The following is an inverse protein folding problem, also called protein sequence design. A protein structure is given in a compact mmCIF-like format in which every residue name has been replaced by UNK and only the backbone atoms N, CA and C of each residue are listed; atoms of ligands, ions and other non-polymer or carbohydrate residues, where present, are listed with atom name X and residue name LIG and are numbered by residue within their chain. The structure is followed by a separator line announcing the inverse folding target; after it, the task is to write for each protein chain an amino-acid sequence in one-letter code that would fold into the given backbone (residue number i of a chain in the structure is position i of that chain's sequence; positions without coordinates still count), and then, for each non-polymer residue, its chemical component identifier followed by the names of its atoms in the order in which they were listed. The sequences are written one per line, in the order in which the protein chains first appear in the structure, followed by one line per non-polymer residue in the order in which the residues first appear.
data_IF_999693705187
#
_entry.id   IF_999693705187
#
_cell.length_a   1.000
_cell.length_b   1.000
_cell.length_c   1.000
_cell.angle_alpha   90.00
_cell.angle_beta   90.00
_cell.angle_gamma   90.00
#
_symmetry.space_group_name_H-M   'P 1'
#
loop_
_entity.id
_entity.type
_entity.pdbx_description
1 polymer ?
#
# COMPACT_ATOMS: atom_id res chain seq x y z
N UNK A 1 57.62 -21.71 38.91
CA UNK A 1 56.82 -20.26 38.07
C UNK A 1 56.32 -19.22 36.75
N UNK A 2 56.08 -20.27 36.05
CA UNK A 2 56.24 -19.62 34.90
C UNK A 2 55.00 -18.82 34.51
N UNK A 3 55.23 -17.70 34.07
CA UNK A 3 54.08 -16.80 33.84
C UNK A 3 54.02 -17.34 31.81
N UNK A 4 52.43 -17.58 31.51
CA UNK A 4 52.43 -17.66 30.13
C UNK A 4 51.58 -16.93 29.70
N UNK A 5 51.99 -15.37 29.44
CA UNK A 5 51.55 -14.12 28.33
C UNK A 5 50.89 -15.00 26.87
N UNK A 6 49.57 -15.08 26.53
CA UNK A 6 48.99 -15.41 26.19
C UNK A 6 48.84 -13.85 24.63
N UNK A 7 49.51 -13.57 23.94
CA UNK A 7 49.23 -12.40 22.66
C UNK A 7 47.97 -12.87 21.81
N UNK A 8 46.87 -12.48 22.07
CA UNK A 8 45.70 -12.69 21.38
C UNK A 8 46.06 -11.47 19.78
N UNK A 9 46.18 -12.14 19.03
CA UNK A 9 46.25 -11.67 17.37
C UNK A 9 45.07 -11.41 17.02
N UNK A 10 44.00 -10.59 17.00
CA UNK A 10 43.12 -9.87 16.36
C UNK A 10 43.21 -9.52 15.26
N UNK A 11 43.19 -10.55 14.15
CA UNK A 11 43.06 -10.88 12.50
C UNK A 11 41.88 -9.53 12.45
N UNK A 12 42.15 -8.72 11.79
CA UNK A 12 40.98 -7.62 11.48
C UNK A 12 40.54 -8.64 9.88
N UNK A 13 39.99 -9.02 9.62
CA UNK A 13 39.23 -9.39 8.18
C UNK A 13 38.26 -8.52 7.87
N UNK A 14 38.98 -7.92 6.98
CA UNK A 14 38.11 -6.60 6.37
C UNK A 14 37.61 -7.31 4.91
N UNK A 15 36.00 -7.47 5.55
CA UNK A 15 35.22 -8.35 4.37
C UNK A 15 34.79 -7.52 3.66
N UNK A 16 35.86 -7.58 2.43
CA UNK A 16 35.31 -7.22 0.84
C UNK A 16 34.01 -7.81 0.74
N UNK A 17 33.19 -6.96 0.76
CA UNK A 17 31.32 -7.21 0.68
C UNK A 17 31.79 -7.16 -1.59
N UNK A 18 32.03 -8.18 -1.97
CA UNK A 18 32.25 -8.32 -3.56
C UNK A 18 30.68 -8.31 -3.76
N UNK A 19 30.35 -6.53 -4.32
CA UNK A 19 29.21 -6.64 -4.72
C UNK A 19 29.27 -7.97 -6.02
N UNK A 20 28.38 -9.07 -6.07
CA UNK A 20 28.01 -9.46 -7.12
C UNK A 20 26.89 -8.94 -7.84
N UNK A 21 28.05 -8.26 -8.94
CA UNK A 21 27.59 -7.76 -10.70
C UNK A 21 26.31 -8.65 -10.93
N UNK A 22 25.35 -8.00 -10.64
CA UNK A 22 24.18 -9.10 -11.75
C UNK A 22 24.56 -8.55 -13.07
N UNK A 23 24.62 -9.71 -13.99
CA UNK A 23 25.11 -9.23 -15.58
C UNK A 23 24.14 -8.49 -15.89
N UNK A 24 24.89 -7.20 -16.23
CA UNK A 24 23.99 -6.34 -17.08
C UNK A 24 23.38 -6.84 -17.92
N UNK A 25 21.84 -6.99 -18.55
CA UNK A 25 20.90 -7.24 -19.57
C UNK A 25 21.50 -6.41 -20.94
N UNK A 26 22.22 -6.15 -21.54
CA UNK A 26 22.44 -5.82 -22.51
C UNK A 26 21.22 -5.92 -23.37
N UNK A 27 20.71 -4.47 -23.92
CA UNK A 27 19.69 -4.17 -24.65
C UNK A 27 18.30 -4.06 -24.28
N UNK A 28 17.73 -4.33 -22.98
CA UNK A 28 16.56 -4.12 -22.06
C UNK A 28 16.48 -2.18 -21.49
N UNK A 29 15.46 -2.13 -21.68
CA UNK A 29 15.04 -0.27 -21.41
C UNK A 29 14.94 -0.44 -19.89
N UNK A 30 15.94 0.09 -19.74
CA UNK A 30 16.23 0.37 -17.95
C UNK A 30 15.15 0.97 -17.79
N UNK A 31 14.12 0.83 -16.68
CA UNK A 31 13.20 1.56 -15.54
C UNK A 31 13.74 2.94 -15.38
N UNK A 32 12.86 3.78 -14.34
CA UNK A 32 13.25 5.10 -14.34
C UNK A 32 14.27 4.68 -13.19
N UNK A 33 13.85 4.19 -12.44
CA UNK A 33 14.56 4.00 -11.04
C UNK A 33 15.97 3.24 -11.68
N UNK A 34 15.81 2.37 -12.43
CA UNK A 34 17.17 1.70 -12.60
C UNK A 34 18.26 2.89 -13.33
N UNK A 35 17.87 3.56 -14.23
CA UNK A 35 18.87 4.44 -14.63
C UNK A 35 18.84 5.76 -13.77
N UNK A 36 18.43 5.50 -12.96
CA UNK A 36 18.68 6.49 -11.99
C UNK A 36 19.62 6.53 -10.90
N UNK A 37 19.53 4.55 -10.85
CA UNK A 37 20.54 3.89 -9.38
C UNK A 37 22.05 3.74 -10.37
N UNK A 38 22.09 3.47 -11.87
CA UNK A 38 23.29 3.37 -12.34
C UNK A 38 23.80 4.80 -12.75
N UNK A 39 23.57 6.04 -12.52
CA UNK A 39 24.18 6.74 -12.51
C UNK A 39 24.41 7.71 -11.04
N UNK A 40 23.92 7.55 -9.94
CA UNK A 40 24.46 7.38 -8.82
C UNK A 40 25.16 6.52 -8.42
N UNK A 41 25.44 5.08 -8.79
CA UNK A 41 27.08 4.79 -8.53
C UNK A 41 27.87 4.99 -9.43
N UNK A 42 27.23 5.26 -10.68
CA UNK A 42 28.37 5.93 -11.42
C UNK A 42 29.31 6.91 -11.00
N UNK A 43 28.47 8.31 -10.49
CA UNK A 43 29.01 9.25 -9.67
C UNK A 43 29.69 8.99 -8.39
N UNK A 44 28.86 7.98 -7.34
CA UNK A 44 30.10 7.83 -6.40
C UNK A 44 31.41 6.83 -6.81
N UNK A 45 30.73 6.41 -7.49
CA UNK A 45 32.47 5.45 -8.00
C UNK A 45 33.71 6.19 -8.66
N UNK A 46 33.18 7.78 -8.99
CA UNK A 46 34.27 8.80 -9.67
C UNK A 46 34.70 9.62 -8.16
N UNK A 47 33.41 9.49 -7.33
CA UNK A 47 33.84 10.20 -5.85
C UNK A 47 33.49 9.84 -4.46
N UNK A 48 33.71 8.91 -3.95
CA UNK A 48 33.35 8.20 -2.81
C UNK A 48 32.26 8.91 -1.69
N UNK A 49 33.03 10.52 -1.73
CA UNK A 49 33.01 11.27 -0.65
C UNK A 49 31.86 12.17 -1.67
N UNK A 50 31.21 12.06 -2.38
CA UNK A 50 29.83 12.78 -2.91
C UNK A 50 28.83 12.53 -2.19
N UNK A 51 28.20 12.96 -1.18
CA UNK A 51 26.77 12.48 -0.03
C UNK A 51 25.64 13.20 -1.08
N UNK A 52 26.05 13.90 -1.97
CA UNK A 52 24.90 13.81 -2.74
C UNK A 52 24.21 12.79 -3.61
N UNK A 53 25.57 11.92 -4.31
CA UNK A 53 25.14 10.86 -5.38
C UNK A 53 24.89 10.08 -4.37
N UNK A 54 24.99 9.59 -3.05
CA UNK A 54 24.40 8.67 -2.08
C UNK A 54 23.08 9.05 -1.80
N UNK A 55 22.74 10.76 -1.40
CA UNK A 55 21.16 10.82 -1.38
C UNK A 55 20.43 10.41 -2.81
N UNK A 56 20.84 10.90 -4.30
CA UNK A 56 20.58 9.78 -5.26
C UNK A 56 20.42 8.48 -5.12
N UNK A 57 21.49 7.90 -5.08
CA UNK A 57 20.71 6.40 -4.70
C UNK A 57 20.04 6.32 -3.96
N UNK A 58 19.72 6.44 -2.70
CA UNK A 58 19.12 6.10 -1.79
C UNK A 58 17.06 6.50 -2.43
N UNK A 59 17.42 7.46 -2.73
CA UNK A 59 16.18 7.96 -3.41
C UNK A 59 15.67 7.26 -4.51
N UNK A 60 16.79 6.83 -5.43
CA UNK A 60 16.46 5.90 -6.59
C UNK A 60 16.09 4.35 -6.05
N UNK A 61 16.82 3.78 -5.09
CA UNK A 61 16.78 2.71 -4.28
C UNK A 61 15.13 2.49 -4.06
N UNK A 62 14.53 3.37 -3.22
CA UNK A 62 13.16 3.55 -2.91
C UNK A 62 12.07 3.80 -3.87
N UNK A 63 12.26 4.33 -4.90
CA UNK A 63 11.71 4.26 -6.41
C UNK A 63 11.37 2.98 -6.90
N UNK A 64 12.84 2.28 -6.69
CA UNK A 64 12.75 0.85 -7.55
C UNK A 64 12.16 -0.19 -6.60
N UNK A 65 12.04 0.29 -5.31
CA UNK A 65 11.22 -0.33 -4.10
C UNK A 65 9.90 -0.46 -4.68
N UNK A 66 9.31 0.51 -5.03
CA UNK A 66 7.92 0.85 -5.31
C UNK A 66 7.49 0.07 -6.66
N UNK A 67 8.77 0.32 -7.73
CA UNK A 67 8.29 -0.21 -8.77
C UNK A 67 8.12 -2.11 -9.30
N UNK A 68 8.73 -2.68 -7.92
CA UNK A 68 8.78 -3.96 -7.98
C UNK A 68 8.27 -5.12 -6.92
N UNK A 69 7.58 -3.55 -5.79
CA UNK A 69 7.36 -4.40 -4.25
C UNK A 69 8.84 -5.37 -3.42
N UNK A 70 9.84 -4.87 -4.07
CA UNK A 70 10.88 -5.70 -3.84
C UNK A 70 11.62 -4.43 -1.89
N UNK A 71 10.88 -5.37 -1.10
CA UNK A 71 11.65 -4.52 0.17
C UNK A 71 12.97 -4.31 0.55
N UNK A 72 13.40 -5.19 -0.10
CA UNK A 72 15.35 -5.14 0.13
C UNK A 72 15.99 -3.65 -0.52
N UNK A 73 15.22 -2.90 -1.28
CA UNK A 73 15.56 -2.18 -2.11
C UNK A 73 15.33 -1.03 -1.02
N UNK A 74 14.66 -1.07 0.01
CA UNK A 74 14.93 -0.26 1.64
C UNK A 74 16.02 -0.21 1.94
N UNK A 75 16.46 -1.47 2.59
CA UNK A 75 17.58 -1.70 3.19
C UNK A 75 18.96 -1.23 2.44
N UNK A 76 18.75 -1.12 1.27
CA UNK A 76 19.91 -0.59 0.46
C UNK A 76 20.30 1.03 0.26
N UNK A 77 18.43 1.40 0.56
CA UNK A 77 18.27 2.91 0.63
C UNK A 77 18.72 3.45 1.93
N UNK A 78 18.50 2.82 3.04
CA UNK A 78 19.15 3.13 4.09
C UNK A 78 20.71 3.27 4.32
N UNK A 79 21.33 2.27 3.48
CA UNK A 79 23.02 1.96 3.94
C UNK A 79 23.95 3.07 2.62
N UNK A 80 22.77 3.66 1.91
CA UNK A 80 22.85 4.23 1.03
C UNK A 80 22.96 6.01 2.11
N UNK A 81 22.00 6.08 2.94
CA UNK A 81 21.44 7.55 3.57
C UNK A 81 22.71 7.17 4.78
N UNK A 82 22.91 6.02 5.39
CA UNK A 82 24.15 6.36 6.55
C UNK A 82 25.21 6.87 5.36
N UNK A 83 25.99 6.01 4.56
CA UNK A 83 26.91 6.55 3.63
C UNK A 83 26.89 8.17 3.52
N UNK A 84 25.63 8.79 3.20
CA UNK A 84 25.43 10.10 3.49
C UNK A 84 25.75 10.75 4.39
N UNK A 85 25.21 10.73 5.27
CA UNK A 85 25.18 11.14 6.87
C UNK A 85 26.75 11.08 7.48
N UNK A 86 27.76 9.86 6.98
CA UNK A 86 28.87 9.77 7.45
C UNK A 86 30.00 10.68 6.94
N UNK A 87 29.27 11.00 5.74
CA UNK A 87 30.18 12.36 4.70
C UNK A 87 29.49 13.42 5.48
N UNK A 88 28.51 14.25 5.28
CA UNK A 88 27.74 15.58 5.12
C UNK A 88 26.45 15.24 7.08
N UNK A 89 27.21 15.17 7.79
CA UNK A 89 26.24 15.42 8.97
C UNK A 89 24.88 16.27 8.87
N UNK A 90 23.76 15.60 9.18
CA UNK A 90 22.88 16.84 9.22
C UNK A 90 22.45 17.22 7.58
N UNK A 91 22.79 17.05 6.84
CA UNK A 91 22.36 17.59 5.59
C UNK A 91 20.85 17.12 4.81
N UNK A 92 20.09 17.93 4.77
CA UNK A 92 18.54 18.23 4.76
C UNK A 92 17.85 17.08 4.21
N UNK A 93 18.67 17.04 2.57
CA UNK A 93 18.28 16.14 1.73
C UNK A 93 18.23 14.64 1.60
N UNK A 94 19.08 14.28 2.71
CA UNK A 94 19.20 13.06 3.14
C UNK A 94 18.20 13.00 4.40
N UNK A 95 17.78 13.50 5.18
CA UNK A 95 17.05 13.92 6.44
C UNK A 95 15.55 13.45 5.43
N UNK A 96 15.21 14.72 4.44
CA UNK A 96 14.27 14.43 3.45
C UNK A 96 13.50 13.32 3.19
N UNK A 97 14.84 12.39 2.50
CA UNK A 97 15.04 10.89 2.38
C UNK A 97 14.87 10.01 2.38
N UNK A 98 14.90 10.39 4.29
CA UNK A 98 14.90 9.04 5.16
C UNK A 98 13.84 9.53 5.55
N UNK A 99 13.06 10.61 5.42
CA UNK A 99 10.92 10.94 5.64
C UNK A 99 10.41 9.64 4.70
N UNK A 100 10.75 10.01 3.74
CA UNK A 100 10.14 9.12 2.62
C UNK A 100 10.52 7.45 2.87
N UNK A 101 11.94 7.23 2.97
CA UNK A 101 11.88 5.72 3.48
C UNK A 101 11.22 5.69 4.25
N UNK A 102 11.16 6.19 5.52
CA UNK A 102 9.86 5.76 6.57
C UNK A 102 8.66 5.29 6.13
N UNK A 103 8.33 6.59 5.68
CA UNK A 103 6.84 6.10 4.83
C UNK A 103 6.88 4.91 4.08
N UNK A 104 7.45 4.90 3.56
CA UNK A 104 7.76 3.45 2.51
C UNK A 104 7.91 1.78 2.94
N UNK A 105 8.66 2.39 4.26
CA UNK A 105 8.46 1.11 5.36
C UNK A 105 7.64 0.94 6.03
N UNK A 106 6.28 1.80 5.75
CA UNK A 106 4.98 2.21 6.90
C UNK A 106 5.65 2.50 8.21
N UNK A 107 6.81 3.22 8.13
CA UNK A 107 6.85 3.44 9.85
C UNK A 107 6.28 5.07 9.96
N UNK A 108 4.84 4.68 10.01
CA UNK A 108 4.38 6.43 9.90
C UNK A 108 4.37 7.33 11.01
N UNK A 109 4.59 6.87 12.44
CA UNK A 109 4.54 7.62 13.62
C UNK A 109 6.28 8.00 13.39
N UNK A 110 7.47 7.71 12.64
CA UNK A 110 8.58 7.85 12.93
C UNK A 110 8.96 9.40 11.93
N UNK A 111 8.00 8.68 10.78
CA UNK A 111 7.99 10.09 9.37
C UNK A 111 7.55 10.98 9.59
N UNK A 112 6.16 11.02 10.79
CA UNK A 112 5.37 11.95 11.00
C UNK A 112 6.34 13.02 11.87
N UNK A 113 6.76 12.07 13.14
CA UNK A 113 7.57 13.22 13.90
C UNK A 113 8.89 13.77 13.04
N UNK A 114 9.32 13.09 12.52
CA UNK A 114 10.91 13.53 11.52
C UNK A 114 10.06 14.65 10.47
N UNK A 115 8.86 14.17 9.65
CA UNK A 115 8.77 15.34 8.64
C UNK A 115 8.16 16.87 9.56
N UNK A 116 7.71 16.93 10.82
CA UNK A 116 7.39 18.09 11.73
C UNK A 116 8.52 18.84 12.03
N UNK A 117 9.68 17.88 12.45
CA UNK A 117 10.98 18.27 12.64
C UNK A 117 11.76 19.39 11.19
N UNK A 118 11.63 18.43 10.31
CA UNK A 118 12.02 19.01 9.08
C UNK A 118 11.55 20.71 8.57
N UNK A 119 10.13 20.17 8.63
CA UNK A 119 9.09 21.51 8.31
C UNK A 119 9.29 22.75 9.41
N UNK A 120 9.82 22.54 10.06
CA UNK A 120 9.84 23.36 11.52
C UNK A 120 11.24 24.67 10.68
N UNK A 121 12.29 24.04 9.81
CA UNK A 121 13.26 24.21 8.84
C UNK A 121 13.30 24.75 8.29
N UNK A 122 12.10 24.55 7.34
CA UNK A 122 12.42 24.43 6.33
C UNK A 122 10.48 24.12 5.61
N UNK A 123 9.76 25.42 6.38
CA UNK A 123 8.47 25.56 6.12
C UNK A 123 7.52 25.59 4.68
N UNK A 124 8.63 26.16 3.60
CA UNK A 124 7.63 26.21 2.45
C UNK A 124 7.93 24.99 1.96
N UNK A 125 8.80 23.98 2.19
CA UNK A 125 9.02 22.74 1.61
C UNK A 125 8.26 21.66 0.79
N UNK A 126 7.39 21.69 -0.09
CA UNK A 126 6.42 21.46 -0.86
C UNK A 126 6.01 19.60 -0.35
N UNK A 127 7.31 18.99 -0.46
CA UNK A 127 7.57 17.57 -0.15
C UNK A 127 7.60 17.46 1.17
N UNK A 128 7.84 17.81 1.98
CA UNK A 128 7.66 17.87 3.53
C UNK A 128 5.64 17.72 4.02
N UNK A 129 5.16 18.84 3.24
CA UNK A 129 3.48 18.93 3.68
C UNK A 129 2.85 17.27 2.86
N UNK A 130 3.80 16.61 1.84
CA UNK A 130 2.94 15.68 1.85
C UNK A 130 3.55 14.61 2.49
N UNK A 131 4.60 14.49 2.93
CA UNK A 131 4.91 13.42 4.07
C UNK A 131 4.33 13.37 5.00
N UNK A 132 3.46 14.98 5.78
CA UNK A 132 2.91 14.67 6.71
C UNK A 132 1.35 14.27 6.27
N UNK A 133 0.89 14.81 4.80
CA UNK A 133 -0.19 14.34 4.67
C UNK A 133 -0.41 12.99 4.54
N UNK A 134 0.64 12.16 4.13
CA UNK A 134 1.01 10.42 4.15
C UNK A 134 0.74 9.87 5.75
N UNK A 135 1.59 10.69 6.42
CA UNK A 135 1.57 9.53 7.45
C UNK A 135 0.19 10.28 8.57
N UNK A 136 -0.24 11.39 8.45
CA UNK A 136 -1.13 11.73 9.06
C UNK A 136 -2.55 10.76 8.41
N UNK A 137 -2.78 10.35 7.35
CA UNK A 137 -3.64 9.78 6.45
C UNK A 137 -3.18 7.79 7.40
N UNK A 138 -2.45 7.65 7.47
CA UNK A 138 -2.50 5.98 7.84
C UNK A 138 -2.63 5.98 9.14
N UNK A 139 -2.39 7.26 9.81
CA UNK A 139 -2.37 7.28 11.54
C UNK A 139 -3.95 7.41 11.62
N UNK A 140 -4.85 8.03 10.97
CA UNK A 140 -6.08 8.58 10.78
C UNK A 140 -6.68 9.37 11.48
N UNK A 141 -5.46 10.75 11.13
CA UNK A 141 -5.48 12.49 11.36
C UNK A 141 -5.45 12.96 10.40
N UNK A 142 -7.26 12.21 9.83
CA UNK A 142 -7.30 13.35 8.43
C UNK A 142 -7.31 14.61 8.37
N UNK A 143 -8.13 15.28 9.59
CA UNK A 143 -8.05 16.73 9.34
C UNK A 143 -6.61 17.53 8.92
N UNK A 144 -5.24 17.12 10.54
CA UNK A 144 -4.17 17.85 9.70
C UNK A 144 -3.38 16.97 8.42
N UNK A 145 -4.16 15.30 7.64
CA UNK A 145 -3.91 15.63 6.47
C UNK A 145 -4.41 16.01 5.43
N UNK A 146 -5.41 16.92 5.47
CA UNK A 146 -6.18 17.91 4.44
C UNK A 146 -5.91 18.99 4.80
N UNK A 147 -5.43 19.20 5.87
CA UNK A 147 -4.92 20.71 5.98
C UNK A 147 -3.20 21.05 5.42
N UNK A 148 -2.42 19.76 5.29
CA UNK A 148 -0.93 19.50 5.13
C UNK A 148 -1.35 19.37 3.69
N UNK A 149 -2.31 18.59 2.88
CA UNK A 149 -2.49 18.30 1.46
C UNK A 149 -2.91 20.06 0.76
N UNK A 150 -3.76 20.51 1.64
CA UNK A 150 -4.24 22.25 1.14
C UNK A 150 -2.65 22.98 1.27
N UNK A 151 -1.97 22.82 2.29
CA UNK A 151 -0.85 23.42 2.07
C UNK A 151 0.46 23.35 0.49
N UNK A 152 0.07 22.12 0.12
CA UNK A 152 0.55 21.42 -0.98
C UNK A 152 0.25 22.48 -2.34
N UNK A 153 -1.32 22.30 -1.83
CA UNK A 153 -1.93 23.02 -3.64
C UNK A 153 -1.27 24.27 -3.45
N UNK A 154 -1.59 25.06 -2.06
CA UNK A 154 -1.53 26.48 -2.16
C UNK A 154 0.21 27.03 -2.44
N UNK A 155 1.16 26.16 -2.20
CA UNK A 155 2.54 26.43 -2.54
C UNK A 155 3.11 25.97 -3.86
N UNK A 156 2.54 25.14 -4.13
CA UNK A 156 2.79 24.82 -5.71
C UNK A 156 1.08 23.93 -6.21
N UNK A 157 0.44 24.99 -7.23
CA UNK A 157 -0.64 24.64 -7.12
C UNK A 157 -0.12 23.85 -9.07
N UNK A 158 -0.65 22.65 -8.87
CA UNK A 158 -0.76 21.83 -10.10
C UNK A 158 0.10 20.50 -10.28
N UNK A 159 1.14 20.97 -8.92
CA UNK A 159 2.51 19.72 -9.18
C UNK A 159 1.79 18.66 -8.54
N UNK A 160 2.19 17.16 -9.26
CA UNK A 160 1.87 16.31 -9.32
C UNK A 160 1.73 15.80 -7.78
N UNK A 161 2.74 15.52 -6.74
CA UNK A 161 2.78 15.15 -5.66
C UNK A 161 1.33 15.96 -4.98
N UNK A 162 1.33 17.03 -5.31
CA UNK A 162 -0.18 17.87 -4.44
C UNK A 162 -1.70 17.51 -4.67
N UNK A 163 -1.23 17.15 -6.52
CA UNK A 163 -2.92 16.72 -6.68
C UNK A 163 -2.90 14.91 -6.67
N UNK A 164 -2.00 14.34 -6.70
CA UNK A 164 -2.33 12.81 -6.12
C UNK A 164 -2.53 12.78 -4.83
N UNK A 165 -1.98 13.60 -3.87
CA UNK A 165 -2.59 13.43 -2.35
C UNK A 165 -4.00 13.77 -2.40
N UNK A 166 -3.85 15.16 -2.77
CA UNK A 166 -5.55 16.07 -2.73
C UNK A 166 -6.63 14.90 -3.56
N UNK A 167 -6.15 14.02 -4.52
CA UNK A 167 -7.20 13.32 -5.07
C UNK A 167 -7.22 11.80 -4.24
N UNK A 168 -6.21 11.20 -3.40
CA UNK A 168 -6.16 10.10 -2.43
C UNK A 168 -7.40 10.55 -1.04
N UNK A 169 -7.12 11.75 -0.83
CA UNK A 169 -7.97 12.48 0.11
C UNK A 169 -9.60 12.53 -0.32
N UNK A 170 -10.03 13.17 -1.32
CA UNK A 170 -11.05 13.33 -1.95
C UNK A 170 -11.92 11.89 -2.33
N UNK A 171 -11.12 10.88 -2.88
CA UNK A 171 -11.28 9.39 -2.32
C UNK A 171 -11.59 8.65 -1.17
N UNK A 172 -10.96 8.93 -0.29
CA UNK A 172 -11.21 8.75 1.14
C UNK A 172 -12.57 9.30 1.74
N UNK A 173 -12.32 10.67 1.35
CA UNK A 173 -13.96 11.92 2.05
C UNK A 173 -15.18 11.63 0.56
N UNK A 174 -15.28 10.41 -0.09
CA UNK A 174 -16.23 9.84 -0.94
C UNK A 174 -16.29 10.94 -2.23
N UNK A 175 -15.59 11.90 -2.78
CA UNK A 175 -15.64 12.57 -4.12
C UNK A 175 -14.86 11.94 -4.55
N UNK A 176 -15.52 10.85 -5.47
CA UNK A 176 -14.71 10.52 -6.31
C UNK A 176 -14.24 11.51 -7.66
N UNK A 177 -15.16 11.96 -8.40
CA UNK A 177 -15.10 12.40 -9.57
C UNK A 177 -14.39 13.91 -9.63
N UNK A 178 -14.14 14.57 -8.26
CA UNK A 178 -12.84 15.14 -7.74
C UNK A 178 -12.01 14.79 -7.71
N UNK A 179 -11.68 13.53 -6.91
CA UNK A 179 -10.14 12.34 -7.35
C UNK A 179 -10.23 12.41 -8.32
N UNK A 180 -10.53 11.89 -9.26
CA UNK A 180 -10.70 11.36 -10.98
C UNK A 180 -9.88 12.79 -11.28
N UNK A 181 -10.61 13.94 -11.38
CA UNK A 181 -10.39 15.38 -12.28
C UNK A 181 -8.84 15.45 -11.52
N UNK A 182 -8.24 15.49 -10.52
CA UNK A 182 -7.56 15.79 -9.80
C UNK A 182 -6.18 14.55 -10.46
N UNK A 183 -6.46 13.67 -10.99
CA UNK A 183 -5.24 12.37 -11.07
C UNK A 183 -5.42 12.73 -12.56
N UNK A 184 -6.33 13.37 -13.31
CA UNK A 184 -6.31 13.45 -14.22
C UNK A 184 -5.27 14.90 -14.66
N UNK A 185 -5.47 15.69 -14.03
CA UNK A 185 -4.19 16.86 -13.88
C UNK A 185 -3.10 16.43 -13.78
N UNK A 186 -2.76 15.63 -12.87
CA UNK A 186 -1.43 14.94 -12.45
C UNK A 186 -0.87 14.22 -13.64
N UNK A 187 -1.67 13.30 -14.46
CA UNK A 187 -1.35 12.72 -15.39
C UNK A 187 -0.62 13.43 -16.43
N UNK A 188 -1.59 14.80 -17.02
CA UNK A 188 -1.43 15.80 -18.04
C UNK A 188 -0.10 16.62 -17.73
N UNK A 189 0.38 16.29 -16.30
CA UNK A 189 1.68 17.27 -16.39
C UNK A 189 3.00 16.70 -16.02
N UNK A 190 2.64 14.80 -15.82
CA UNK A 190 3.61 13.92 -15.47
C UNK A 190 3.94 14.18 -16.96
N UNK A 191 5.55 13.86 -16.90
CA UNK A 191 6.72 13.90 -18.56
C UNK A 191 6.44 12.45 -18.92
N UNK A 192 6.49 12.46 -20.19
CA UNK A 192 6.52 10.57 -20.59
C UNK A 192 7.66 10.21 -20.51
N UNK A 193 9.08 10.72 -20.23
CA UNK A 193 9.79 9.78 -19.76
C UNK A 193 9.74 9.03 -18.51
N UNK A 194 8.81 9.62 -17.57
CA UNK A 194 8.23 9.51 -16.21
C UNK A 194 7.09 7.80 -16.39
N UNK A 195 7.74 7.17 -16.83
CA UNK A 195 6.80 6.11 -17.68
C UNK A 195 6.48 5.07 -16.41
N UNK A 196 6.90 5.32 -15.29
CA UNK A 196 5.98 4.33 -13.55
C UNK A 196 4.91 5.08 -13.43
N UNK A 197 5.73 6.91 -12.75
CA UNK A 197 4.75 7.67 -12.35
C UNK A 197 3.70 7.53 -13.22
N UNK A 198 3.24 8.09 -14.26
CA UNK A 198 2.23 7.43 -15.60
C UNK A 198 1.43 6.66 -15.35
N UNK A 199 1.98 5.36 -15.32
CA UNK A 199 1.63 4.18 -15.02
C UNK A 199 0.65 4.27 -13.97
N UNK A 200 0.99 4.69 -12.95
CA UNK A 200 0.91 4.74 -11.57
C UNK A 200 -0.39 5.35 -11.83
N UNK A 201 -0.32 6.88 -12.34
CA UNK A 201 -1.49 7.72 -12.35
C UNK A 201 -3.19 7.13 -12.93
N UNK A 202 -1.82 6.61 -13.85
CA UNK A 202 -3.46 5.94 -14.83
C UNK A 202 -3.97 4.98 -14.30
N UNK A 203 -3.26 4.25 -13.44
CA UNK A 203 -3.80 2.58 -12.60
C UNK A 203 -4.57 3.26 -11.20
N UNK A 204 -4.18 4.56 -10.67
CA UNK A 204 -5.13 4.59 -9.96
C UNK A 204 -6.39 5.19 -10.18
N UNK A 205 -6.89 6.29 -11.16
CA UNK A 205 -7.72 6.36 -12.48
C UNK A 205 -8.61 5.24 -12.66
N UNK A 206 -7.95 4.20 -12.91
CA UNK A 206 -8.60 2.96 -12.65
C UNK A 206 -9.19 2.47 -11.32
N UNK A 207 -8.90 2.53 -10.56
CA UNK A 207 -9.04 2.12 -9.07
C UNK A 207 -10.39 3.32 -8.50
N UNK A 208 -10.52 4.27 -8.94
CA UNK A 208 -11.42 5.34 -8.99
C UNK A 208 -12.31 4.92 -9.81
N UNK A 209 -12.45 4.55 -11.17
CA UNK A 209 -13.56 3.79 -11.97
C UNK A 209 -13.94 2.70 -11.53
N UNK A 210 -12.99 1.73 -10.96
CA UNK A 210 -13.58 0.42 -9.94
C UNK A 210 -14.77 0.05 -8.90
N UNK A 211 -14.36 1.76 -8.13
CA UNK A 211 -15.20 1.47 -6.80
C UNK A 211 -16.13 2.07 -6.88
N UNK A 212 -16.36 2.60 -8.67
CA UNK A 212 -17.98 3.29 -8.88
C UNK A 212 -18.82 2.37 -10.02
N UNK A 213 -17.86 1.19 -10.21
CA UNK A 213 -18.58 -0.25 -11.34
C UNK A 213 -18.53 0.23 -12.66
N UNK A 214 -17.95 1.45 -13.02
CA UNK A 214 -17.21 1.32 -14.11
C UNK A 214 -16.04 0.87 -15.12
N UNK A 215 -16.16 -0.61 -14.91
CA UNK A 215 -15.68 -1.92 -15.18
C UNK A 215 -14.88 -1.55 -16.36
N UNK A 216 -15.77 -1.07 -17.38
CA UNK A 216 -15.09 -0.88 -19.21
C UNK A 216 -14.16 0.24 -19.03
N UNK A 217 -14.46 1.03 -18.20
CA UNK A 217 -13.31 2.56 -18.73
C UNK A 217 -12.24 1.90 -17.71
N UNK A 218 -12.45 1.19 -16.48
CA UNK A 218 -10.97 1.15 -15.84
C UNK A 218 -10.45 0.00 -16.68
N UNK A 219 -11.03 -0.93 -16.84
CA UNK A 219 -9.81 -2.09 -18.35
C UNK A 219 -9.24 -1.08 -19.45
N UNK A 220 -9.82 0.00 -19.80
CA UNK A 220 -8.95 0.69 -20.79
C UNK A 220 -8.16 1.30 -20.22
N UNK A 221 -7.87 1.57 -19.25
CA UNK A 221 -6.93 2.70 -18.32
C UNK A 221 -6.01 1.81 -18.47
N UNK A 222 -6.18 0.78 -17.78
CA UNK A 222 -5.19 -0.43 -17.25
C UNK A 222 -4.53 -0.92 -18.38
N UNK A 223 -4.70 -1.36 -19.43
CA UNK A 223 -4.59 -1.78 -20.64
C UNK A 223 -3.80 -0.44 -21.38
N UNK A 224 -3.83 0.79 -20.98
CA UNK A 224 -3.09 1.68 -21.32
C UNK A 224 -1.54 1.83 -20.02
N UNK A 225 -2.04 1.56 -18.74
CA UNK A 225 -0.66 1.35 -17.93
C UNK A 225 -0.18 0.47 -18.09
N UNK A 226 -0.39 -0.80 -18.44
CA UNK A 226 0.21 -1.77 -18.58
C UNK A 226 1.63 -1.50 -20.66
N UNK A 227 0.67 -0.53 -21.37
CA UNK A 227 1.67 -0.31 -22.38
C UNK A 227 2.54 0.63 -21.72
N UNK A 228 2.38 1.56 -21.43
CA UNK A 228 3.41 2.68 -20.72
C UNK A 228 4.42 1.96 -20.13
N UNK A 229 4.27 1.13 -19.02
CA UNK A 229 5.16 0.29 -18.12
C UNK A 229 4.61 -1.25 -18.49
N UNK A 230 5.19 -2.41 -19.30
CA UNK A 230 5.12 -3.21 -19.38
C UNK A 230 5.32 -4.57 -18.27
N UNK A 231 4.13 -5.24 -17.38
CA UNK A 231 4.35 -6.06 -16.37
C UNK A 231 3.91 -5.09 -15.05
N UNK A 232 3.34 -3.74 -15.02
CA UNK A 232 3.03 -3.12 -14.09
C UNK A 232 2.36 -3.58 -13.15
N UNK A 233 2.85 -4.38 -11.87
CA UNK A 233 2.55 -5.02 -10.99
C UNK A 233 0.82 -4.24 -9.99
N UNK A 234 0.59 -3.53 -10.38
CA UNK A 234 -0.36 -2.64 -9.21
C UNK A 234 -1.52 -2.52 -10.78
N UNK A 235 -1.25 -2.27 -11.93
CA UNK A 235 -2.04 -2.22 -13.07
C UNK A 235 -2.85 -3.67 -13.03
N UNK A 236 -1.73 -4.69 -13.43
CA UNK A 236 -2.12 -6.56 -13.11
C UNK A 236 -3.05 -6.87 -11.95
N UNK A 237 -2.87 -6.14 -10.55
CA UNK A 237 -3.49 -6.65 -9.75
C UNK A 237 -5.14 -5.35 -10.12
N UNK A 238 -5.15 -4.57 -10.45
CA UNK A 238 -6.25 -3.82 -10.44
C UNK A 238 -7.13 -4.29 -11.90
N UNK A 239 -6.05 -5.00 -12.95
CA UNK A 239 -6.84 -5.85 -14.25
C UNK A 239 -7.48 -7.53 -13.68
N UNK A 240 -6.90 -8.10 -12.83
CA UNK A 240 -7.12 -9.03 -11.68
C UNK A 240 -8.86 -8.63 -11.56
N UNK A 241 -9.30 -7.26 -10.87
CA UNK A 241 -10.61 -7.61 -9.71
C UNK A 241 -11.22 -6.51 -10.94
N UNK A 242 -10.64 -6.71 -12.04
CA UNK A 242 -11.71 -6.13 -13.89
C UNK A 242 -12.43 -7.13 -13.61
N UNK A 243 -11.52 -8.57 -14.25
CA UNK A 243 -11.51 -10.10 -14.77
C UNK A 243 -12.76 -10.58 -13.44
N UNK A 244 -12.24 -10.39 -12.28
CA UNK A 244 -13.13 -10.82 -11.04
C UNK A 244 -14.54 -10.54 -11.29
N UNK A 245 -14.75 -8.90 -11.33
CA UNK A 245 -16.22 -8.55 -11.66
C UNK A 245 -16.79 -9.20 -13.04
N UNK A 246 -16.07 -9.17 -14.07
CA UNK A 246 -16.25 -9.93 -15.16
C UNK A 246 -16.49 -11.63 -14.97
N UNK A 247 -16.28 -12.09 -14.22
CA UNK A 247 -16.69 -14.06 -13.85
C UNK A 247 -15.52 -14.07 -14.61
N UNK A 248 -14.52 -13.15 -15.32
CA UNK A 248 -13.77 -14.18 -15.72
C UNK A 248 -12.58 -14.79 -14.81
N UNK A 249 -12.57 -15.87 -13.95
CA UNK A 249 -11.92 -16.09 -12.90
C UNK A 249 -10.29 -16.73 -13.30
N UNK A 250 -10.32 -17.65 -14.20
CA UNK A 250 -9.30 -18.19 -14.98
C UNK A 250 -8.25 -16.91 -15.79
N UNK A 251 -8.66 -15.82 -16.09
CA UNK A 251 -7.73 -14.76 -16.50
C UNK A 251 -6.94 -13.89 -15.80
N UNK A 252 -8.09 -14.01 -14.49
CA UNK A 252 -7.29 -13.24 -12.91
C UNK A 252 -6.67 -13.94 -12.73
N UNK A 253 -6.43 -14.92 -11.95
CA UNK A 253 -5.63 -16.13 -11.68
C UNK A 253 -4.47 -16.08 -12.86
N UNK A 254 -4.32 -16.06 -13.70
CA UNK A 254 -3.31 -15.72 -15.07
C UNK A 254 -2.64 -14.39 -14.39
N UNK A 255 -3.31 -13.24 -14.28
CA UNK A 255 -2.82 -11.74 -14.03
C UNK A 255 -2.27 -11.84 -12.71
N UNK A 256 -2.65 -12.57 -11.73
CA UNK A 256 -2.12 -12.34 -10.61
C UNK A 256 -0.76 -13.69 -10.37
N UNK A 257 -0.80 -14.07 -11.03
CA UNK A 257 0.17 -15.27 -10.86
C UNK A 257 1.57 -14.05 -11.97
N UNK A 258 1.34 -13.34 -12.79
CA UNK A 258 2.62 -12.38 -13.67
C UNK A 258 3.06 -11.92 -12.60
N UNK A 259 1.95 -11.41 -11.34
CA UNK A 259 1.81 -10.24 -10.88
C UNK A 259 2.87 -10.43 -9.45
N UNK A 260 2.59 -11.68 -9.28
CA UNK A 260 3.66 -12.55 -8.10
C UNK A 260 4.82 -12.70 -7.90
N UNK A 261 5.08 -13.41 -9.60
CA UNK A 261 5.77 -13.65 -10.61
C UNK A 261 7.27 -12.36 -10.09
N UNK A 262 6.38 -10.93 -10.17
CA UNK A 262 7.06 -10.01 -11.04
C UNK A 262 7.57 -8.94 -9.35
N UNK A 263 6.26 -9.37 -8.38
CA UNK A 263 6.64 -8.45 -7.22
C UNK A 263 6.10 -9.42 -6.06
N UNK A 264 6.93 -10.38 -5.44
CA UNK A 264 6.28 -11.50 -4.51
C UNK A 264 6.49 -11.00 -3.03
N UNK A 265 5.37 -10.14 -3.22
CA UNK A 265 4.87 -9.76 -1.72
C UNK A 265 3.95 -10.48 -1.13
N UNK A 266 3.91 -10.74 -0.03
CA UNK A 266 2.27 -11.53 0.98
C UNK A 266 0.94 -10.89 0.17
N UNK A 267 1.11 -9.99 0.63
CA UNK A 267 -0.47 -9.49 -0.78
C UNK A 267 -0.55 -9.86 -1.47
N UNK A 268 0.34 -9.75 -2.74
CA UNK A 268 0.13 -10.72 -3.87
C UNK A 268 -0.57 -11.92 -4.01
N UNK A 269 -0.01 -12.44 -3.02
CA UNK A 269 -0.23 -14.33 -2.87
C UNK A 269 -1.33 -14.55 -2.68
N UNK A 270 -1.76 -13.81 -1.67
CA UNK A 270 -2.82 -13.80 -0.80
C UNK A 270 -4.21 -13.06 -1.73
N UNK A 271 -4.37 -12.05 -3.08
CA UNK A 271 -4.79 -11.67 -3.73
C UNK A 271 -5.30 -13.21 -4.63
N UNK A 272 -3.61 -14.01 -4.50
CA UNK A 272 -4.09 -14.94 -5.88
C UNK A 272 -4.52 -16.02 -5.08
N UNK A 273 -4.30 -16.19 -4.17
CA UNK A 273 -5.14 -17.80 -3.67
C UNK A 273 -6.51 -17.13 -3.45
N UNK A 274 -7.09 -16.01 -3.17
CA UNK A 274 -8.66 -15.65 -3.59
C UNK A 274 -9.35 -15.90 -4.65
N UNK A 275 -8.31 -15.59 -6.31
CA UNK A 275 -8.99 -15.97 -7.20
C UNK A 275 -8.85 -16.92 -7.86
N UNK A 276 -7.72 -18.08 -7.30
CA UNK A 276 -7.71 -19.12 -7.30
C UNK A 276 -8.99 -20.19 -6.53
N UNK A 277 -9.64 -19.69 -5.81
CA UNK A 277 -10.78 -20.21 -4.56
C UNK A 277 -12.23 -19.65 -5.85
N UNK A 278 -11.91 -18.44 -6.05
CA UNK A 278 -13.05 -18.05 -6.93
C UNK A 278 -12.83 -19.05 -8.48
N UNK A 279 -12.10 -19.29 -8.72
CA UNK A 279 -11.80 -20.72 -10.28
C UNK A 279 -12.12 -21.61 -9.71
N UNK A 280 -12.57 -21.89 -8.44
CA UNK A 280 -12.69 -23.54 -7.90
C UNK A 280 -11.47 -24.37 -8.14
N UNK A 281 -10.14 -23.73 -8.43
CA UNK A 281 -9.04 -24.24 -7.98
C UNK A 281 -8.40 -24.53 -6.41
N UNK A 282 -9.64 -25.24 -5.76
CA UNK A 282 -9.31 -25.20 -4.61
C UNK A 282 -7.70 -25.53 -4.02
N UNK A 283 -7.44 -26.77 -4.40
CA UNK A 283 -6.09 -27.00 -4.40
C UNK A 283 -4.78 -26.18 -4.08
N UNK A 284 -4.75 -25.98 -5.21
CA UNK A 284 -3.90 -24.47 -6.27
C UNK A 284 -4.05 -23.60 -4.85
N UNK A 285 -5.23 -22.94 -4.55
CA UNK A 285 -5.65 -21.97 -3.10
C UNK A 285 -5.47 -22.22 -2.06
N UNK A 286 -5.49 -23.02 -1.17
CA UNK A 286 -5.23 -23.64 -0.30
C UNK A 286 -3.60 -23.75 -0.26
N UNK A 287 -3.22 -24.11 -1.11
CA UNK A 287 -1.48 -24.21 -1.06
C UNK A 287 -0.94 -22.70 -1.29
N UNK A 288 -1.62 -22.13 -1.86
CA UNK A 288 -1.17 -20.37 -2.15
C UNK A 288 -1.65 -19.60 -0.98
N UNK A 289 -2.46 -20.11 0.00
CA UNK A 289 -3.13 -19.42 1.24
C UNK A 289 -1.73 -19.51 2.07
N UNK A 290 -1.19 -21.57 2.62
CA UNK A 290 -0.58 -22.26 3.06
C UNK A 290 0.81 -20.94 2.67
N UNK A 291 1.31 -20.65 2.05
CA UNK A 291 2.13 -20.10 1.56
C UNK A 291 2.54 -18.48 1.84
N UNK A 292 1.16 -17.84 1.38
CA UNK A 292 1.07 -16.40 2.48
C UNK A 292 0.77 -16.68 3.92
N UNK A 293 0.07 -17.73 4.67
CA UNK A 293 0.23 -17.63 5.88
C UNK A 293 1.49 -17.37 6.41
N UNK A 294 2.60 -18.50 5.48
CA UNK A 294 3.75 -19.03 6.34
C UNK A 294 4.75 -17.32 5.70
N UNK A 295 4.65 -16.77 5.68
CA UNK A 295 5.16 -15.16 4.94
C UNK A 295 4.77 -14.42 5.69
N UNK A 296 3.52 -14.23 5.46
CA UNK A 296 3.25 -13.19 6.55
C UNK A 296 3.31 -13.34 8.34
N UNK A 297 2.98 -14.36 8.91
CA UNK A 297 3.53 -14.71 9.98
C UNK A 297 5.25 -13.97 10.01
N UNK A 298 5.80 -14.46 9.54
CA UNK A 298 7.57 -13.60 9.42
C UNK A 298 7.73 -12.75 9.20
N UNK A 299 6.69 -11.68 8.62
CA UNK A 299 6.55 -10.12 8.10
C UNK A 299 5.64 -9.25 9.06
N UNK A 300 5.19 -10.25 9.72
CA UNK A 300 3.73 -10.05 10.66
C UNK A 300 4.22 -8.36 11.56
N UNK A 301 5.30 -9.01 12.38
CA UNK A 301 6.41 -7.70 13.26
C UNK A 301 7.24 -6.64 12.46
N UNK A 302 7.06 -6.80 11.34
CA UNK A 302 7.75 -5.49 10.61
C UNK A 302 6.27 -4.62 10.24
N UNK A 303 7.39 -3.31 9.91
CA UNK A 303 5.86 -2.21 9.67
C UNK A 303 5.23 -1.93 8.41
N UNK A 304 6.24 -2.32 7.39
CA UNK A 304 6.18 -3.14 6.42
C UNK A 304 5.53 -4.54 6.29
N UNK A 305 4.22 -4.68 6.17
CA UNK A 305 3.73 -6.33 6.62
C UNK A 305 1.98 -6.22 5.77
N UNK A 306 1.65 -7.48 5.93
CA UNK A 306 0.12 -8.04 4.84
C UNK A 306 -0.66 -8.36 6.30
N UNK A 307 -0.54 -7.78 7.43
CA UNK A 307 -1.29 -8.10 8.50
C UNK A 307 -3.13 -7.91 8.10
N UNK A 308 -3.70 -6.99 7.42
CA UNK A 308 -4.98 -6.55 6.79
C UNK A 308 -5.01 -8.25 6.31
N UNK A 309 -4.58 -8.62 5.14
CA UNK A 309 -4.80 -9.87 4.31
C UNK A 309 -4.92 -10.87 5.22
N UNK A 310 -3.73 -11.19 6.34
CA UNK A 310 -3.65 -12.12 7.75
C UNK A 310 -4.87 -12.06 8.12
N UNK A 311 -5.62 -10.75 8.54
CA UNK A 311 -6.52 -10.88 9.65
C UNK A 311 -7.48 -11.51 8.77
N UNK A 312 -7.60 -11.27 6.96
CA UNK A 312 -8.92 -11.50 6.24
C UNK A 312 -8.85 -13.11 6.23
N UNK A 313 -7.96 -13.09 6.13
CA UNK A 313 -7.10 -14.80 6.24
C UNK A 313 -7.70 -16.08 7.27
N UNK A 314 -7.61 -15.15 8.40
CA UNK A 314 -8.02 -16.15 9.99
C UNK A 314 -9.04 -15.85 9.92
N UNK A 315 -10.33 -15.05 9.65
CA UNK A 315 -11.27 -14.25 9.90
C UNK A 315 -12.42 -15.65 8.92
N UNK A 316 -11.81 -15.36 7.74
CA UNK A 316 -12.52 -15.81 6.18
C UNK A 316 -12.35 -17.25 5.92
N UNK A 317 -11.34 -17.68 5.79
CA UNK A 317 -10.83 -18.58 5.11
C UNK A 317 -10.06 -19.88 6.14
N UNK A 318 -9.66 -19.48 7.22
CA UNK A 318 -8.92 -20.44 8.16
C UNK A 318 -9.69 -20.57 9.74
N UNK A 319 -10.88 -20.20 9.89
CA UNK A 319 -11.66 -20.13 10.55
C UNK A 319 -11.30 -20.26 12.06
N UNK A 320 -9.98 -19.31 11.81
CA UNK A 320 -9.49 -18.98 13.61
C UNK A 320 -9.85 -17.32 13.75
N UNK A 321 -10.64 -17.25 14.16
CA UNK A 321 -11.22 -16.09 14.32
C UNK A 321 -10.57 -15.40 15.81
N UNK A 322 -9.88 -15.94 17.02
CA UNK A 322 -8.78 -15.76 17.84
C UNK A 322 -7.58 -14.90 17.24
N UNK A 323 -6.57 -15.86 16.39
CA UNK A 323 -5.89 -15.22 15.45
C UNK A 323 -5.95 -13.98 14.70
N UNK A 324 -7.36 -14.11 14.55
CA UNK A 324 -7.87 -12.82 13.52
C UNK A 324 -7.43 -11.48 14.23
N UNK A 325 -8.18 -11.43 15.52
CA UNK A 325 -8.19 -10.63 16.94
C UNK A 325 -6.80 -10.32 17.12
N UNK A 326 -5.51 -10.82 17.26
CA UNK A 326 -4.57 -11.58 17.92
C UNK A 326 -3.70 -10.34 16.99
N UNK A 327 -3.95 -10.35 15.59
CA UNK A 327 -3.06 -9.67 14.36
C UNK A 327 -3.48 -8.19 14.38
N UNK A 328 -5.06 -8.22 14.48
CA UNK A 328 -6.04 -6.95 14.49
C UNK A 328 -4.93 -5.94 15.38
N UNK A 329 -5.06 -6.33 16.68
CA UNK A 329 -4.75 -5.71 17.73
C UNK A 329 -3.26 -4.83 17.66
N UNK A 330 -2.47 -5.84 16.98
CA UNK A 330 -1.29 -5.26 16.72
C UNK A 330 -1.20 -4.88 15.58
N UNK A 331 -1.81 -4.95 14.25
CA UNK A 331 -2.04 -3.93 13.40
C UNK A 331 -2.62 -2.15 13.97
N UNK A 332 -3.58 -2.23 14.78
CA UNK A 332 -4.52 -1.06 14.97
C UNK A 332 -3.44 -0.21 16.24
N UNK A 333 -2.42 -1.05 16.93
CA UNK A 333 -1.28 -0.11 17.59
C UNK A 333 -0.58 1.06 16.91
N UNK A 334 -0.24 0.59 15.57
CA UNK A 334 0.58 1.19 14.77
C UNK A 334 -0.26 2.32 13.77
N UNK A 335 -1.59 1.70 13.27
CA UNK A 335 -2.02 2.26 12.41
C UNK A 335 -3.51 2.46 12.52
N UNK A 336 -3.96 3.44 11.91
CA UNK A 336 -5.20 3.86 12.47
C UNK A 336 -6.38 4.14 10.89
N UNK A 337 -5.61 3.70 9.40
CA UNK A 337 -6.91 4.56 8.50
C UNK A 337 -7.60 3.75 8.47
N UNK A 338 -9.18 3.90 7.62
CA UNK A 338 -10.26 3.26 7.07
C UNK A 338 -10.13 1.87 6.87
N UNK A 339 -9.20 1.41 6.33
CA UNK A 339 -8.72 0.11 5.92
C UNK A 339 -8.76 -1.16 7.43
N UNK A 340 -7.10 -0.28 8.20
CA UNK A 340 -7.09 -1.15 9.56
C UNK A 340 -7.89 -0.79 10.28
N UNK A 341 -8.65 0.23 10.66
CA UNK A 341 -10.18 0.00 10.90
C UNK A 341 -11.46 -1.15 11.00
N UNK A 342 -11.63 -1.29 9.19
CA UNK A 342 -12.51 -2.37 8.85
C UNK A 342 -12.00 -3.63 9.03
N UNK A 343 -11.04 -4.25 9.11
CA UNK A 343 -9.83 -5.40 8.96
C UNK A 343 -9.73 -5.71 10.82
N UNK A 344 -10.08 -4.84 11.98
CA UNK A 344 -10.33 -5.05 13.21
C UNK A 344 -11.72 -4.80 13.23
N UNK A 345 -12.40 -4.10 12.81
CA UNK A 345 -13.91 -4.65 13.21
C UNK A 345 -14.80 -5.43 12.54
N UNK A 346 -13.72 -6.33 11.60
CA UNK A 346 -14.19 -7.49 11.01
C UNK A 346 -13.53 -8.66 12.09
N UNK A 347 -12.81 -8.53 12.28
CA UNK A 347 -11.99 -9.22 13.30
C UNK A 347 -12.14 -9.30 14.79
N UNK A 348 -13.34 -7.91 15.42
CA UNK A 348 -13.93 -8.15 16.33
C UNK A 348 -15.41 -8.69 16.28
N UNK A 349 -15.68 -8.28 15.10
CA UNK A 349 -17.57 -9.34 14.26
C UNK A 349 -16.84 -10.72 14.58
N UNK A 350 -15.83 -11.52 13.92
CA UNK A 350 -16.06 -12.92 13.62
C UNK A 350 -16.05 -13.46 15.76
N UNK A 351 -15.32 -12.56 15.92
CA UNK A 351 -15.25 -13.16 17.73
C UNK A 351 -16.52 -12.84 18.24
N UNK A 352 -17.74 -12.73 17.73
CA UNK A 352 -19.02 -12.06 18.53
C UNK A 352 -18.55 -10.78 19.11
N UNK A 353 -18.01 -9.84 19.43
CA UNK A 353 -17.82 -8.39 20.15
C UNK A 353 -18.52 -7.51 19.08
N UNK A 354 -19.85 -7.99 18.99
CA UNK A 354 -20.21 -6.89 17.86
C UNK A 354 -20.44 -5.43 18.55
N UNK A 355 -20.71 -5.05 19.25
CA UNK A 355 -20.63 -3.69 20.09
C UNK A 355 -19.52 -2.68 19.88
N UNK A 356 -18.19 -3.35 19.72
CA UNK A 356 -16.61 -2.99 19.43
C UNK A 356 -16.33 -2.57 18.62
N UNK A 357 -16.90 -3.72 17.18
CA UNK A 357 -16.88 -4.05 15.96
C UNK A 357 -17.19 -2.70 15.34
N UNK A 358 -18.73 -2.65 15.84
CA UNK A 358 -19.75 -1.24 15.67
C UNK A 358 -19.03 -0.04 15.71
N UNK A 359 -18.09 0.39 16.54
CA UNK A 359 -17.31 1.35 16.87
C UNK A 359 -16.45 1.72 15.81
N UNK A 360 -15.69 0.74 15.97
CA UNK A 360 -14.60 0.66 14.45
C UNK A 360 -14.73 0.97 13.19
N UNK A 361 -15.97 0.28 12.75
CA UNK A 361 -16.43 0.55 11.49
C UNK A 361 -17.29 1.35 11.37
N UNK A 362 -17.80 2.09 12.12
CA UNK A 362 -18.58 3.40 11.91
C UNK A 362 -17.43 4.45 11.66
N UNK A 363 -15.87 4.78 12.76
CA UNK A 363 -15.34 5.69 12.67
C UNK A 363 -14.72 5.03 11.42
N UNK A 364 -14.18 4.32 10.55
CA UNK A 364 -13.93 3.60 9.31
C UNK A 364 -14.79 4.38 8.21
N UNK A 365 -16.05 4.29 8.62
CA UNK A 365 -16.97 5.38 7.76
C UNK A 365 -17.33 6.87 7.86
N UNK A 366 -16.18 7.21 9.06
CA UNK A 366 -16.92 8.61 9.14
C UNK A 366 -15.90 9.47 8.29
N UNK A 367 -15.30 9.35 7.48
CA UNK A 367 -14.28 10.09 6.78
C UNK A 367 -15.18 10.54 5.48
N UNK A 368 -16.32 9.80 5.05
CA UNK A 368 -17.03 9.24 3.95
C UNK A 368 -16.57 8.61 2.39
N UNK A 369 -16.12 7.44 3.32
CA UNK A 369 -15.63 6.60 2.18
C UNK A 369 -16.43 5.89 1.32
N UNK A 370 -16.69 5.60 0.00
CA UNK A 370 -17.21 4.73 -0.38
C UNK A 370 -16.59 3.53 -1.03
N UNK A 371 -17.01 2.47 -0.06
CA UNK A 371 -16.50 1.19 -0.75
C UNK A 371 -17.02 -0.04 -0.09
N UNK A 372 -17.49 -0.70 -1.43
CA UNK A 372 -18.49 -1.65 -1.17
C UNK A 372 -17.64 -2.83 -0.02
N UNK A 373 -17.20 -3.28 0.21
CA UNK A 373 -16.68 -3.92 1.42
C UNK A 373 -16.59 -3.70 2.81
N UNK A 374 -16.44 -2.23 2.97
CA UNK A 374 -16.63 -1.45 3.94
C UNK A 374 -18.02 -1.52 4.46
N UNK A 375 -19.32 -1.06 3.58
CA UNK A 375 -20.41 -0.83 3.81
C UNK A 375 -21.25 -2.38 3.43
N UNK A 376 -20.60 -3.57 3.03
CA UNK A 376 -21.01 -4.77 3.52
C UNK A 376 -20.60 -5.33 4.96
N UNK A 377 -19.31 -5.05 5.71
CA UNK A 377 -18.98 -5.22 6.81
C UNK A 377 -19.98 -4.77 7.72
N UNK A 378 -19.88 -3.25 7.76
CA UNK A 378 -21.01 -2.36 8.26
C UNK A 378 -22.51 -2.97 8.30
N UNK A 379 -22.67 -3.51 7.37
CA UNK A 379 -24.36 -3.63 7.03
C UNK A 379 -24.01 -5.67 7.99
N UNK A 380 -23.57 -6.34 8.34
CA UNK A 380 -23.33 -7.44 8.90
C UNK A 380 -23.09 -7.07 10.03
N UNK A 381 -22.28 -6.26 10.77
CA UNK A 381 -21.88 -5.99 11.89
C UNK A 381 -23.43 -5.13 12.57
N UNK A 382 -24.05 -4.22 11.95
CA UNK A 382 -25.31 -3.99 12.33
C UNK A 382 -26.63 -4.49 12.93
N UNK A 383 -26.34 -5.53 11.13
CA UNK A 383 -27.74 -6.72 11.83
C UNK A 383 -27.36 -7.72 13.10
N UNK A 384 -25.85 -7.85 13.17
CA UNK A 384 -25.51 -8.67 14.52
C UNK A 384 -25.99 -7.87 15.86
N UNK A 385 -25.80 -6.60 15.80
CA UNK A 385 -25.80 -5.93 16.71
C UNK A 385 -27.43 -5.29 16.78
N UNK A 386 -28.38 -6.17 15.78
CA UNK A 386 -29.77 -5.70 16.56
C UNK A 386 -30.28 -4.24 15.57
N UNK A 387 -29.49 -3.56 14.96
CA UNK A 387 -29.63 -2.26 14.32
C UNK A 387 -30.45 -3.23 12.52
N UNK A 388 -31.14 -3.42 11.78
CA UNK A 388 -32.13 -3.75 11.43
C UNK A 388 -31.61 -2.88 10.15
N UNK A 389 -32.27 -1.42 10.47
CA UNK A 389 -32.23 -0.17 9.55
C UNK A 389 -30.83 0.06 9.29
N UNK A 390 -29.71 0.65 10.01
CA UNK A 390 -28.97 0.73 9.21
C UNK A 390 -28.43 -0.42 8.41
N UNK A 391 -28.71 -1.65 8.88
CA UNK A 391 -28.10 -2.79 8.40
C UNK A 391 -28.63 -2.84 6.44
N UNK A 392 -30.08 -2.11 6.39
CA UNK A 392 -30.53 -2.40 5.07
C UNK A 392 -29.62 -1.00 4.82
N UNK A 393 -29.46 0.03 4.97
CA UNK A 393 -28.75 1.23 4.85
C UNK A 393 -27.91 0.84 4.29
N UNK A 394 -26.74 0.18 4.67
CA UNK A 394 -25.29 -0.03 4.18
C UNK A 394 -25.16 -1.04 3.22
N UNK A 395 -26.20 -2.25 3.76
CA UNK A 395 -25.88 -3.32 2.89
C UNK A 395 -26.36 -2.27 0.79
N UNK A 396 -27.27 -1.56 1.27
CA UNK A 396 -27.98 -0.93 0.27
C UNK A 396 -27.11 -0.12 -0.66
N UNK A 397 -26.00 0.65 -0.22
CA UNK A 397 -24.98 1.33 -0.52
C UNK A 397 -23.50 0.63 -0.71
N UNK A 398 -23.69 -0.50 -0.25
CA UNK A 398 -22.60 -1.72 -0.74
C UNK A 398 -22.82 -2.02 -2.38
N UNK A 399 -24.47 -2.56 -2.16
CA UNK A 399 -25.16 -3.05 -3.90
C UNK A 399 -25.10 -2.19 -5.14
N UNK A 400 -25.49 -0.93 -4.44
CA UNK A 400 -25.46 0.43 -5.24
C UNK A 400 -24.01 0.69 -6.29
N UNK A 401 -22.96 0.17 -5.18
CA UNK A 401 -21.64 0.32 -6.27
C UNK A 401 -21.08 -0.38 -7.10
N UNK A 402 -22.33 -1.61 -7.31
CA UNK A 402 -21.69 -2.66 -8.14
C UNK A 402 -20.24 -3.25 -8.86
N UNK A 403 -19.35 -3.09 -7.61
CA UNK A 403 -18.18 -3.75 -7.48
C UNK A 403 -17.79 -5.41 -7.05
N UNK A 404 -16.96 -5.51 -6.83
CA UNK A 404 -16.64 -6.55 -6.06
C UNK A 404 -16.86 -6.57 -4.78
N UNK A 405 -17.72 -7.84 -4.04
CA UNK A 405 -18.30 -7.80 -2.94
C UNK A 405 -19.74 -7.45 -2.75
N UNK A 406 -20.34 -6.38 -3.70
CA UNK A 406 -21.85 -6.04 -4.07
C UNK A 406 -22.76 -7.13 -4.18
N UNK A 407 -22.25 -7.96 -4.52
CA UNK A 407 -23.34 -9.12 -4.67
C UNK A 407 -23.49 -10.18 -3.54
N UNK A 408 -22.72 -10.52 -2.48
CA UNK A 408 -22.96 -10.60 -0.88
C UNK A 408 -23.82 -9.77 -0.26
N UNK A 409 -23.74 -8.84 -0.99
CA UNK A 409 -24.80 -7.59 0.27
C UNK A 409 -26.03 -7.80 -0.99
N UNK A 410 -26.07 -8.06 -2.23
CA UNK A 410 -27.71 -8.48 -2.38
C UNK A 410 -28.41 -9.37 -1.82
N UNK A 411 -27.50 -10.13 -1.89
CA UNK A 411 -28.07 -11.86 -1.14
C UNK A 411 -27.76 -11.79 0.43
N UNK A 412 -27.50 -10.93 1.08
CA UNK A 412 -27.61 -10.37 2.54
C UNK A 412 -28.98 -9.43 2.58
N UNK A 413 -29.38 -8.49 1.76
CA UNK A 413 -30.59 -7.95 1.41
C UNK A 413 -31.75 -8.37 1.12
N UNK A 414 -31.34 -9.61 0.55
CA UNK A 414 -32.68 -10.28 0.38
C UNK A 414 -33.05 -11.73 1.75
N UNK A 415 -32.48 -11.97 2.07
CA UNK A 415 -32.49 -12.49 3.19
C UNK A 415 -33.23 -11.88 4.49
N UNK A 416 -32.98 -10.19 4.46
CA UNK A 416 -33.68 -9.93 5.26
C UNK A 416 -34.89 -9.42 5.41
N UNK A 417 -35.06 -9.63 3.58
CA UNK A 417 -36.60 -8.82 3.57
C UNK A 417 -37.26 -10.10 3.82
N UNK A 418 -36.79 -11.08 3.85
CA UNK A 418 -37.73 -12.48 3.32
C UNK A 418 -38.20 -12.60 5.58
N UNK A 419 -36.82 -12.74 6.32
CA UNK A 419 -37.20 -12.58 7.08
C UNK A 419 -38.48 -11.97 8.44
N UNK A 420 -39.43 -12.85 8.80
CA UNK A 420 -40.53 -11.80 9.46
C UNK A 420 -39.99 -10.86 10.16
N UNK A 421 -40.50 -9.73 10.15
CA UNK A 421 -40.60 -8.58 11.03
C UNK A 421 -41.12 -8.93 12.72
N UNK A 422 -40.31 -10.15 13.61
CA UNK A 422 -40.70 -9.86 14.63
C UNK A 422 -39.87 -10.91 15.57
N UNK A 423 -39.18 -11.65 15.39
CA UNK A 423 -37.87 -12.38 15.95
C UNK A 423 -36.89 -11.63 16.19
#
# INVERSE_FOLDING_TARGET
MRSVTVLMLMILAAASVRAQSASSPTGKNLSPAERSIAQAEKLIAKNPKDFEAYNALALALSRRARETSDVKFYAQAELALQSSFEISPGNFDAERTHVWLLLGKHEFAAALEAAKKLNKRTPDDVMLYGFLTDANVELGNYKDAEAAAQWMLDLRPGSIPSLTRAAYLRELFGDIDGALDLMQMAFQSTPPSESEDRAWIITQMAHLNLATGKTSQAENLLQQALAIFPGYHYALGNLAKVRIQQKRYADAVELLKQRYEGAPHAENLYELAEALQLAGRTQEAEKAFAGFEKKSILESYLADNSNRELIFYYADYANESSKALEVAKREYASRHDVYTLDAYAWALYVNGRFEEARKQIEAALAPGIRDAKLFRHAGEIALKSGDRAKAQEYLSQSAELNTIGSELAREQLALIAEAPIGQ
#
